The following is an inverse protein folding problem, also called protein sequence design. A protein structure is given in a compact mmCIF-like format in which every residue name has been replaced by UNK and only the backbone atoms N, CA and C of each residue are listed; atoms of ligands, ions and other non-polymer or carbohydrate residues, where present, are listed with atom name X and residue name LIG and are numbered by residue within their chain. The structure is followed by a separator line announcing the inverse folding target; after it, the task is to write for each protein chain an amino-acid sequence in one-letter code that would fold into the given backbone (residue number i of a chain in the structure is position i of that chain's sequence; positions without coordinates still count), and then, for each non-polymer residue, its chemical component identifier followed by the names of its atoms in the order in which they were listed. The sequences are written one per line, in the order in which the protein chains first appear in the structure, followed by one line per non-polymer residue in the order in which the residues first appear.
data_IF_682669163933
#
_entry.id   IF_682669163933
#
_cell.length_a   1.000
_cell.length_b   1.000
_cell.length_c   1.000
_cell.angle_alpha   90.00
_cell.angle_beta   90.00
_cell.angle_gamma   90.00
#
_symmetry.space_group_name_H-M   'P 1'
#
loop_
_entity.id
_entity.type
_entity.pdbx_description
1 polymer ?
#
# COMPACT_ATOMS: atom_id res chain seq x y z
N UNK A 1 40.35 -37.54 -7.45
CA UNK A 1 38.55 -37.86 -7.10
C UNK A 1 37.86 -36.29 -7.44
N UNK A 2 37.71 -35.92 -8.09
CA UNK A 2 37.37 -34.28 -8.09
C UNK A 2 35.54 -34.65 -7.53
N UNK A 3 34.95 -34.32 -6.21
CA UNK A 3 33.95 -33.79 -5.77
C UNK A 3 33.56 -32.53 -6.20
N UNK A 4 32.44 -32.76 -7.00
CA UNK A 4 31.76 -31.67 -7.95
C UNK A 4 30.59 -31.25 -6.54
N UNK A 5 30.79 -30.14 -6.12
CA UNK A 5 29.58 -29.30 -5.35
C UNK A 5 28.64 -29.01 -5.89
N UNK A 6 27.48 -29.49 -6.13
CA UNK A 6 26.10 -28.84 -6.50
C UNK A 6 25.61 -28.03 -5.22
N UNK A 7 25.84 -26.89 -5.71
CA UNK A 7 24.99 -26.24 -4.85
C UNK A 7 23.57 -25.62 -5.87
N UNK A 8 22.70 -26.35 -5.00
CA UNK A 8 21.25 -26.57 -5.15
C UNK A 8 21.06 -25.27 -4.79
N UNK A 9 20.73 -24.24 -5.27
CA UNK A 9 20.04 -22.84 -5.67
C UNK A 9 18.77 -23.06 -5.31
N UNK A 10 18.11 -23.51 -4.09
CA UNK A 10 16.55 -23.26 -3.95
C UNK A 10 16.25 -22.05 -3.98
N UNK A 11 15.49 -22.33 -5.38
CA UNK A 11 14.58 -21.19 -5.58
C UNK A 11 13.25 -21.21 -4.78
N UNK A 12 13.25 -20.48 -3.71
CA UNK A 12 11.60 -20.01 -2.85
C UNK A 12 10.78 -20.00 -3.57
N UNK A 13 10.00 -20.82 -4.52
CA UNK A 13 8.90 -20.48 -4.98
C UNK A 13 7.62 -20.45 -3.61
N UNK A 14 7.98 -19.05 -3.57
CA UNK A 14 6.78 -18.89 -2.66
C UNK A 14 5.34 -18.79 -3.10
N UNK A 15 4.99 -20.53 -3.40
CA UNK A 15 3.83 -20.50 -3.82
C UNK A 15 3.00 -19.48 -2.08
N UNK A 16 2.22 -18.92 -2.84
CA UNK A 16 0.87 -18.43 -2.09
C UNK A 16 0.04 -19.68 -2.35
N UNK A 17 -0.36 -20.27 -1.76
CA UNK A 17 -1.49 -21.06 -1.93
C UNK A 17 -2.49 -20.04 -1.70
N UNK A 18 -3.35 -20.15 -2.84
CA UNK A 18 -4.12 -19.58 -3.51
C UNK A 18 -5.43 -19.98 -2.23
N UNK A 19 -5.72 -19.66 -1.11
CA UNK A 19 -6.60 -19.14 -0.45
C UNK A 19 -7.92 -19.04 -1.25
N UNK A 20 -8.58 -20.35 -1.73
CA UNK A 20 -10.02 -20.53 -2.08
C UNK A 20 -10.73 -20.55 -1.04
N UNK A 21 -11.22 -19.11 -0.74
CA UNK A 21 -12.40 -19.26 -0.31
C UNK A 21 -13.42 -20.23 -0.66
N UNK A 22 -13.12 -21.48 -0.67
CA UNK A 22 -14.52 -22.14 -0.86
C UNK A 22 -15.40 -21.99 0.84
N UNK A 23 -16.43 -21.52 -0.04
CA UNK A 23 -17.65 -21.20 0.68
C UNK A 23 -18.34 -20.01 1.20
N UNK A 24 -18.40 -19.15 0.12
CA UNK A 24 -19.55 -18.16 0.05
C UNK A 24 -20.19 -18.56 -0.64
N UNK A 25 -21.40 -19.21 -0.24
CA UNK A 25 -22.58 -19.68 -1.10
C UNK A 25 -23.21 -18.32 -1.42
N UNK A 26 -23.61 -18.22 -3.06
CA UNK A 26 -24.39 -17.26 -2.93
C UNK A 26 -26.35 -17.13 -2.55
N UNK A 27 -26.20 -16.58 -2.10
CA UNK A 27 -27.39 -16.48 -1.27
C UNK A 27 -27.43 -16.01 0.88
N UNK A 28 -26.29 -16.61 1.24
CA UNK A 28 -26.43 -16.04 2.77
C UNK A 28 -26.43 -14.85 3.01
N UNK A 29 -27.61 -14.63 3.85
CA UNK A 29 -27.53 -12.76 4.18
C UNK A 29 -26.43 -12.87 4.94
N UNK A 30 -26.17 -11.77 4.40
CA UNK A 30 -25.02 -11.05 4.60
C UNK A 30 -25.21 -9.98 6.22
N UNK A 31 -24.45 -11.17 7.43
CA UNK A 31 -24.01 -11.05 8.27
C UNK A 31 -23.73 -9.24 8.71
N UNK A 32 -24.85 -9.02 9.87
CA UNK A 32 -24.62 -7.45 10.16
C UNK A 32 -22.81 -7.00 10.57
N UNK A 33 -22.55 -8.16 11.08
CA UNK A 33 -21.48 -8.08 11.78
C UNK A 33 -20.15 -7.78 10.68
N UNK A 34 -19.84 -7.33 9.83
CA UNK A 34 -19.22 -7.09 8.62
C UNK A 34 -18.38 -5.91 9.17
N UNK A 35 -16.93 -5.88 9.55
CA UNK A 35 -15.80 -6.71 9.10
C UNK A 35 -15.65 -7.38 10.82
N UNK A 36 -15.86 -8.79 10.85
CA UNK A 36 -14.91 -9.35 11.64
C UNK A 36 -13.88 -9.50 12.33
N UNK A 37 -12.70 -8.84 11.55
CA UNK A 37 -11.52 -8.75 11.90
C UNK A 37 -11.22 -8.49 10.81
N UNK A 38 -10.12 -6.99 11.10
CA UNK A 38 -9.54 -6.16 10.91
C UNK A 38 -7.81 -6.01 11.05
N UNK A 39 -6.97 -6.30 9.63
CA UNK A 39 -5.95 -5.85 9.87
C UNK A 39 -5.31 -4.40 9.72
N UNK A 40 -5.02 -3.81 10.58
CA UNK A 40 -4.33 -2.95 10.35
C UNK A 40 -3.08 -2.49 10.37
N UNK A 41 -1.91 -1.41 9.52
CA UNK A 41 -0.55 -1.46 9.51
C UNK A 41 -0.45 -0.02 8.98
N UNK A 42 0.53 0.39 8.50
CA UNK A 42 1.13 1.74 8.53
C UNK A 42 2.31 1.81 8.08
N UNK A 43 2.97 3.04 7.39
CA UNK A 43 4.13 3.12 7.24
C UNK A 43 4.97 4.34 7.91
N UNK A 44 4.32 5.00 8.90
CA UNK A 44 4.64 5.75 10.13
C UNK A 44 5.26 5.16 11.12
N UNK A 45 5.03 3.46 11.32
CA UNK A 45 5.39 3.01 12.53
C UNK A 45 4.49 2.78 13.65
N UNK A 46 4.54 1.86 14.13
CA UNK A 46 3.48 0.93 14.86
C UNK A 46 3.19 2.39 16.65
N UNK A 47 4.17 3.39 16.89
CA UNK A 47 3.62 4.16 18.07
C UNK A 47 3.82 5.45 16.96
N UNK A 48 2.68 5.61 16.41
CA UNK A 48 2.13 6.57 15.31
C UNK A 48 0.38 6.97 15.76
N UNK A 49 0.32 7.79 16.59
CA UNK A 49 -1.01 7.88 17.45
C UNK A 49 -1.93 7.77 16.41
N UNK A 50 -2.23 8.13 15.01
CA UNK A 50 -3.57 7.61 14.27
C UNK A 50 -3.61 6.45 14.12
N UNK A 51 -2.59 5.81 14.21
CA UNK A 51 -2.73 4.15 13.63
C UNK A 51 -3.22 3.68 15.01
N UNK A 52 -2.57 3.94 16.08
CA UNK A 52 -3.80 3.73 17.96
C UNK A 52 -4.97 4.25 17.81
N UNK A 53 -5.28 5.28 17.14
CA UNK A 53 -6.59 5.49 17.38
C UNK A 53 -7.70 5.20 16.63
N UNK A 54 -7.07 4.57 15.14
CA UNK A 54 -8.10 3.90 14.02
C UNK A 54 -7.88 2.48 14.61
N UNK A 55 -6.91 1.87 15.29
CA UNK A 55 -7.21 0.83 16.01
C UNK A 55 -7.97 0.62 17.33
N UNK A 56 -8.20 1.53 17.95
CA UNK A 56 -9.13 1.64 19.13
C UNK A 56 -10.67 2.21 18.87
N UNK A 57 -10.78 2.40 17.84
CA UNK A 57 -11.98 2.35 17.22
C UNK A 57 -12.24 1.22 16.31
N UNK A 58 -11.80 0.61 15.85
CA UNK A 58 -12.35 -0.52 15.42
C UNK A 58 -11.97 -1.69 16.39
N UNK A 59 -11.98 -1.82 17.39
CA UNK A 59 -11.68 -2.43 18.29
C UNK A 59 -13.13 -2.98 19.76
N UNK A 60 -13.49 -1.65 18.94
CA UNK A 60 -15.00 -1.81 19.65
C UNK A 60 -16.30 -2.44 18.38
N UNK A 61 -16.18 -2.70 17.29
CA UNK A 61 -16.83 -2.87 16.23
C UNK A 61 -16.20 -4.66 15.59
N UNK A 62 -14.82 -5.06 15.73
CA UNK A 62 -14.27 -5.99 15.10
C UNK A 62 -13.23 -6.28 15.79
N UNK A 63 -13.26 -8.01 16.12
CA UNK A 63 -11.57 -7.96 16.02
C UNK A 63 -10.23 -7.34 15.50
N UNK A 64 -9.68 -6.81 16.12
CA UNK A 64 -8.51 -5.93 15.98
C UNK A 64 -7.06 -6.06 15.52
N UNK A 65 -6.27 -6.54 15.16
CA UNK A 65 -4.99 -6.78 14.78
C UNK A 65 -4.05 -5.49 14.00
N UNK A 66 -2.91 -4.82 14.76
CA UNK A 66 -2.24 -4.05 14.07
C UNK A 66 -0.76 -5.18 13.96
N UNK A 67 -0.63 -5.16 12.87
CA UNK A 67 0.79 -5.50 12.49
C UNK A 67 1.57 -4.51 11.90
N UNK A 68 2.32 -3.55 12.47
CA UNK A 68 3.23 -2.53 11.73
C UNK A 68 4.57 -2.24 12.00
N UNK A 69 5.61 -1.81 11.06
CA UNK A 69 7.09 -1.35 11.20
C UNK A 69 7.12 -0.80 13.02
N UNK A 70 8.34 -1.30 13.63
CA UNK A 70 8.82 -0.91 14.24
C UNK A 70 9.00 0.56 14.22
N UNK A 71 9.79 1.15 13.27
CA UNK A 71 10.16 2.43 13.10
C UNK A 71 9.13 2.82 11.53
N UNK A 72 9.38 4.38 10.94
CA UNK A 72 9.13 4.97 10.07
C UNK A 72 9.85 4.47 8.80
N UNK A 73 8.84 3.69 7.75
CA UNK A 73 9.80 3.01 6.91
C UNK A 73 8.79 4.15 5.59
N UNK A 74 8.67 5.11 5.71
CA UNK A 74 7.88 5.92 4.44
C UNK A 74 8.89 5.63 3.20
N UNK A 75 8.10 6.03 2.39
CA UNK A 75 8.69 6.02 0.90
C UNK A 75 8.93 4.55 0.35
N UNK A 76 8.53 3.40 0.77
CA UNK A 76 9.57 1.89 0.52
C UNK A 76 8.19 1.36 -0.32
N UNK A 77 7.09 1.50 -0.79
CA UNK A 77 6.35 1.20 -1.61
C UNK A 77 5.84 -0.16 -1.07
N UNK A 78 6.33 -1.17 -1.50
CA UNK A 78 5.71 -2.96 -1.34
C UNK A 78 7.21 -3.79 -1.55
N UNK A 79 8.28 -2.59 -0.91
CA UNK A 79 9.56 -3.73 -0.32
C UNK A 79 9.33 -4.81 0.63
N UNK A 80 9.63 -5.86 0.51
CA UNK A 80 9.42 -6.91 1.54
C UNK A 80 10.38 -8.18 1.12
N UNK A 81 11.92 -7.66 2.00
CA UNK A 81 13.12 -7.85 2.06
C UNK A 81 13.07 -9.22 3.17
N UNK A 82 11.66 -9.75 3.95
CA UNK A 82 11.95 -11.02 4.47
C UNK A 82 11.99 -12.35 4.06
N UNK A 83 11.01 -11.77 2.58
CA UNK A 83 11.03 -12.98 1.65
C UNK A 83 12.79 -13.75 1.57
N UNK A 84 13.78 -12.38 1.50
CA UNK A 84 15.10 -13.04 0.54
C UNK A 84 15.90 -13.01 1.95
N UNK A 85 15.52 -12.47 3.38
CA UNK A 85 16.38 -12.51 4.70
C UNK A 85 15.84 -14.14 5.51
N UNK A 86 14.89 -14.73 5.10
CA UNK A 86 14.21 -15.69 5.19
C UNK A 86 13.50 -15.55 7.11
N UNK A 87 13.85 -14.28 7.91
CA UNK A 87 13.25 -14.12 9.32
C UNK A 87 12.61 -12.73 9.58
N UNK A 88 11.74 -12.61 10.28
CA UNK A 88 11.49 -11.16 10.73
C UNK A 88 11.71 -11.39 12.23
N UNK A 89 12.08 -9.94 12.78
CA UNK A 89 11.77 -9.54 14.28
C UNK A 89 10.36 -8.81 14.56
N UNK A 90 9.47 -9.61 15.93
CA UNK A 90 8.49 -8.96 16.23
C UNK A 90 8.41 -9.08 17.68
N UNK A 91 7.98 -7.71 17.83
CA UNK A 91 7.82 -7.80 19.87
C UNK A 91 6.08 -7.02 19.33
N UNK A 92 5.24 -7.94 20.54
CA UNK A 92 4.40 -7.32 20.81
C UNK A 92 3.89 -6.40 21.65
N UNK A 93 3.20 -5.32 21.51
CA UNK A 93 2.96 -3.91 21.95
C UNK A 93 1.79 -3.62 22.83
N UNK A 94 1.13 -2.85 23.67
CA UNK A 94 -0.33 -2.56 23.92
C UNK A 94 -0.24 -1.35 23.31
N UNK A 95 -1.50 -1.38 22.81
CA UNK A 95 -2.34 -0.39 21.99
C UNK A 95 -3.31 -0.34 22.37
N UNK A 96 -3.96 -0.58 23.84
CA UNK A 96 -4.99 -0.71 24.31
C UNK A 96 -5.77 -2.11 24.39
N UNK A 97 -7.38 -1.56 24.98
CA UNK A 97 -8.02 -2.94 25.16
C UNK A 97 -8.43 -3.64 23.50
N UNK A 98 -8.66 -4.92 23.97
CA UNK A 98 -8.93 -5.81 22.61
C UNK A 98 -8.09 -5.51 21.03
N UNK A 99 -7.12 -5.31 21.22
CA UNK A 99 -6.02 -4.74 20.58
C UNK A 99 -5.33 -6.07 20.38
N UNK A 100 -5.01 -6.44 19.53
CA UNK A 100 -3.76 -7.78 19.20
C UNK A 100 -2.68 -6.86 18.54
N UNK A 101 -1.61 -6.22 18.76
CA UNK A 101 -0.77 -5.67 18.43
C UNK A 101 1.19 -5.80 18.47
N UNK A 102 1.53 -5.85 17.01
CA UNK A 102 2.57 -6.68 16.80
C UNK A 102 3.40 -5.27 16.55
N UNK A 103 4.69 -4.83 16.80
CA UNK A 103 6.05 -4.09 16.08
C UNK A 103 6.67 -5.05 15.06
N UNK A 104 7.31 -4.83 13.97
CA UNK A 104 7.97 -5.63 13.24
C UNK A 104 9.09 -4.30 12.84
N UNK A 105 10.39 -5.52 12.58
CA UNK A 105 11.43 -5.23 12.12
C UNK A 105 11.30 -5.35 10.25
N UNK A 106 10.58 -4.83 10.10
CA UNK A 106 10.15 -4.83 8.66
C UNK A 106 9.90 -3.84 8.28
N UNK A 107 9.14 -4.03 6.97
CA UNK A 107 8.60 -2.94 5.90
C UNK A 107 6.98 -3.42 5.78
N UNK A 108 6.04 -2.36 5.34
CA UNK A 108 4.46 -2.30 5.76
C UNK A 108 4.26 -4.01 5.05
N UNK A 109 4.45 -3.81 3.77
CA UNK A 109 4.46 -5.04 2.74
C UNK A 109 4.85 -6.43 3.48
N UNK A 110 5.90 -5.98 4.62
CA UNK A 110 6.41 -7.48 5.30
C UNK A 110 5.62 -7.90 6.47
N UNK A 111 4.93 -6.11 6.96
CA UNK A 111 3.83 -6.49 7.98
C UNK A 111 2.11 -7.67 7.44
N UNK A 112 2.06 -7.41 6.04
CA UNK A 112 1.13 -7.64 5.45
C UNK A 112 1.21 -9.41 5.48
N UNK A 113 2.77 -10.06 4.91
CA UNK A 113 2.81 -10.79 4.97
C UNK A 113 3.03 -11.72 6.38
N UNK A 114 3.54 -11.61 7.68
CA UNK A 114 3.13 -12.04 8.57
C UNK A 114 1.95 -12.18 8.72
N UNK A 115 1.62 -10.87 8.81
CA UNK A 115 -0.28 -11.04 9.58
C UNK A 115 -0.91 -11.87 8.34
N UNK A 116 -0.75 -12.28 7.22
CA UNK A 116 -1.92 -13.33 6.23
C UNK A 116 -1.23 -14.28 6.51
N UNK A 117 0.58 -15.02 6.34
CA UNK A 117 0.87 -15.98 6.27
C UNK A 117 1.05 -16.71 7.68
N UNK A 118 1.05 -15.39 8.87
CA UNK A 118 1.91 -15.96 9.90
C UNK A 118 0.50 -16.08 11.52
N UNK A 119 0.37 -14.69 11.40
CA UNK A 119 -0.12 -14.01 13.06
C UNK A 119 -1.56 -15.04 12.76
N UNK A 120 -2.14 -14.31 11.43
CA UNK A 120 -3.83 -14.95 10.97
C UNK A 120 -4.36 -15.65 10.20
N UNK A 121 -3.22 -16.76 10.28
CA UNK A 121 -3.02 -17.84 9.21
C UNK A 121 -4.09 -18.68 9.21
N UNK A 122 -4.68 -18.89 10.71
CA UNK A 122 -5.71 -19.76 10.86
C UNK A 122 -7.36 -18.95 10.19
N UNK A 123 -7.15 -17.82 10.66
CA UNK A 123 -8.38 -16.77 10.61
C UNK A 123 -7.48 -15.75 9.82
N UNK A 124 -7.78 -15.48 8.71
CA UNK A 124 -7.36 -14.06 7.94
C UNK A 124 -8.49 -13.08 8.26
N UNK A 125 -7.90 -11.80 7.86
CA UNK A 125 -8.51 -10.34 7.96
C UNK A 125 -9.49 -10.76 6.96
N UNK A 126 -11.29 -10.15 7.77
CA UNK A 126 -11.99 -9.63 6.40
C UNK A 126 -11.45 -8.27 5.49
N UNK A 127 -10.71 -7.20 6.61
CA UNK A 127 -10.32 -5.91 5.59
C UNK A 127 -9.25 -5.67 6.85
N UNK A 128 -8.13 -5.14 5.56
CA UNK A 128 -6.95 -4.54 5.48
C UNK A 128 -7.11 -3.11 5.57
N UNK A 129 -6.49 -2.19 6.30
CA UNK A 129 -5.98 -0.95 6.44
C UNK A 129 -4.69 -0.40 6.48
N UNK A 130 -4.36 0.09 5.61
CA UNK A 130 -3.43 0.71 5.78
C UNK A 130 -2.95 2.46 6.18
N UNK A 131 -2.30 3.28 7.53
CA UNK A 131 -2.61 4.12 7.65
C UNK A 131 -2.97 4.54 8.84
N UNK A 132 -3.24 5.74 9.25
CA UNK A 132 -3.83 7.02 8.22
C UNK A 132 -2.51 7.20 8.20
N UNK A 133 -1.18 7.90 6.83
CA UNK A 133 -0.60 8.40 6.61
C UNK A 133 -0.41 10.19 7.07
N UNK A 134 0.38 10.74 7.31
CA UNK A 134 0.62 12.05 7.81
C UNK A 134 0.38 13.10 6.30
N UNK A 135 0.84 11.99 5.13
CA UNK A 135 0.97 13.56 3.97
C UNK A 135 -0.27 12.48 2.70
N UNK A 136 -1.30 13.46 1.88
CA UNK A 136 -1.68 12.59 1.04
C UNK A 136 -0.98 11.98 0.09
N UNK A 137 -1.09 10.98 -0.41
CA UNK A 137 -0.81 10.30 -1.67
C UNK A 137 -1.64 10.37 -2.98
N UNK A 138 -0.99 11.73 -3.53
CA UNK A 138 -2.16 12.06 -5.03
C UNK A 138 -1.20 11.54 -5.97
N UNK A 139 -1.55 11.40 -7.26
CA UNK A 139 -0.84 11.35 -8.77
C UNK A 139 0.60 10.64 -8.58
N UNK A 140 1.77 11.33 -8.99
CA UNK A 140 2.75 9.83 -8.94
C UNK A 140 2.88 9.18 -7.38
N UNK A 141 2.80 9.95 -6.27
CA UNK A 141 2.90 9.58 -5.28
C UNK A 141 2.51 8.01 -4.84
N UNK A 142 1.62 7.64 -5.48
CA UNK A 142 1.32 6.04 -5.27
C UNK A 142 2.25 4.96 -5.65
N UNK A 143 3.34 5.10 -6.02
CA UNK A 143 4.16 4.88 -6.77
C UNK A 143 5.37 4.38 -5.47
N UNK A 144 5.75 5.44 -4.46
CA UNK A 144 6.59 5.36 -3.32
C UNK A 144 5.50 4.89 -2.14
N UNK A 145 4.78 5.46 -2.22
CA UNK A 145 4.31 5.38 -0.90
C UNK A 145 4.15 3.85 -0.64
N UNK A 146 4.88 3.31 1.07
CA UNK A 146 4.23 2.72 1.86
C UNK A 146 2.93 2.07 2.65
N UNK A 147 2.51 3.14 2.51
CA UNK A 147 1.03 3.17 2.86
C UNK A 147 -0.35 2.33 1.84
N UNK A 148 0.41 3.28 0.55
CA UNK A 148 -0.36 2.47 -0.85
C UNK A 148 0.12 1.01 -1.15
N UNK A 149 1.53 0.83 -0.65
CA UNK A 149 2.09 -0.46 -0.95
C UNK A 149 1.84 -1.65 -0.17
N UNK A 150 1.65 -0.93 1.11
CA UNK A 150 0.58 -2.51 1.78
C UNK A 150 -0.96 -2.79 1.43
N UNK A 151 -1.41 -1.64 1.11
CA UNK A 151 -2.53 -1.84 0.51
C UNK A 151 -2.89 -2.82 -0.71
N UNK A 152 -1.68 -2.75 -1.41
CA UNK A 152 -1.68 -3.32 -2.79
C UNK A 152 -1.26 -4.64 -2.57
N UNK A 153 -0.30 -4.80 -1.93
CA UNK A 153 0.24 -6.45 -1.48
C UNK A 153 -1.18 -6.85 -0.81
N UNK A 154 -1.46 -6.22 -0.02
CA UNK A 154 -3.11 -6.41 0.73
C UNK A 154 -3.84 -7.46 -0.73
N UNK A 155 -4.33 -6.62 -1.14
CA UNK A 155 -5.24 -6.92 -1.97
C UNK A 155 -4.67 -7.51 -3.46
N UNK A 156 -3.42 -8.02 -3.65
CA UNK A 156 -3.13 -9.03 -4.53
C UNK A 156 -2.85 -10.12 -3.44
N UNK A 157 -2.93 -10.26 -2.54
CA UNK A 157 -3.07 -11.43 -1.73
C UNK A 157 -4.62 -11.83 -1.56
N UNK A 158 -5.38 -11.27 -2.06
CA UNK A 158 -7.07 -11.80 -2.09
C UNK A 158 -7.93 -11.06 -1.40
N UNK A 159 -7.02 -9.87 -0.30
CA UNK A 159 -7.80 -9.22 0.76
C UNK A 159 -8.15 -8.04 0.23
N UNK A 160 -9.46 -7.33 0.50
CA UNK A 160 -10.16 -6.34 0.20
C UNK A 160 -9.00 -5.35 1.26
N UNK A 161 -8.87 -4.13 0.76
CA UNK A 161 -7.89 -3.28 1.27
C UNK A 161 -7.99 -1.77 1.11
N UNK A 162 -7.37 -0.83 2.24
CA UNK A 162 -8.23 0.76 1.79
C UNK A 162 -6.65 0.98 2.21
N UNK A 163 -6.26 2.00 1.84
CA UNK A 163 -4.81 3.54 1.67
C UNK A 163 -5.26 4.15 2.33
N UNK A 164 -4.89 5.21 3.77
CA UNK A 164 -5.64 5.99 3.88
C UNK A 164 -4.43 7.04 4.14
N UNK A 165 -4.79 8.49 3.75
CA UNK A 165 -3.73 9.28 4.10
C UNK A 165 -4.19 10.48 4.19
N UNK A 166 -3.68 11.69 4.26
CA UNK A 166 -3.41 13.08 4.54
C UNK A 166 -3.69 13.94 5.54
N UNK A 167 -3.91 12.73 6.70
CA UNK A 167 -4.04 13.91 8.31
C UNK A 167 -1.80 14.03 8.70
N UNK A 168 -2.56 15.41 9.27
CA UNK A 168 -1.33 16.00 10.08
C UNK A 168 -1.73 15.52 11.80
N UNK A 169 -0.87 15.12 12.32
CA UNK A 169 -1.15 14.80 13.64
C UNK A 169 -2.12 15.77 15.33
N UNK A 170 -1.65 17.12 14.77
CA UNK A 170 -1.74 18.19 15.03
C UNK A 170 -3.11 18.77 15.36
N UNK A 171 -4.16 18.00 14.64
CA UNK A 171 -5.50 18.09 14.47
C UNK A 171 -6.22 17.28 15.33
N UNK A 172 -6.17 17.05 16.93
CA UNK A 172 -7.10 15.83 17.07
C UNK A 172 -8.48 15.80 16.21
N UNK A 173 -9.05 16.69 16.32
CA UNK A 173 -10.83 16.46 16.02
C UNK A 173 -10.77 16.07 14.37
N UNK A 174 -9.77 16.75 13.59
CA UNK A 174 -9.53 15.83 11.95
C UNK A 174 -9.44 14.38 12.13
N UNK A 175 -8.18 13.99 13.06
CA UNK A 175 -8.10 12.47 13.24
C UNK A 175 -9.15 12.04 13.91
N UNK A 176 -10.01 12.15 14.57
CA UNK A 176 -11.70 11.87 15.13
C UNK A 176 -12.59 11.73 14.67
N UNK A 177 -12.66 12.35 13.50
CA UNK A 177 -13.48 12.60 12.53
C UNK A 177 -13.04 11.89 11.31
N UNK A 178 -11.84 11.48 10.93
CA UNK A 178 -11.29 10.95 9.67
C UNK A 178 -11.54 9.72 10.14
N UNK A 179 -11.41 9.09 11.48
CA UNK A 179 -11.15 7.62 11.76
C UNK A 179 -12.55 7.03 11.83
N UNK A 180 -13.75 8.25 12.35
CA UNK A 180 -14.72 7.45 12.66
C UNK A 180 -15.30 7.73 10.93
N UNK A 181 -15.23 8.33 9.77
CA UNK A 181 -15.80 8.15 8.43
C UNK A 181 -14.83 6.62 7.96
N UNK A 182 -13.53 6.62 8.75
CA UNK A 182 -12.88 5.39 8.00
C UNK A 182 -13.66 3.74 8.39
N UNK A 183 -14.20 4.15 9.62
CA UNK A 183 -14.75 2.52 10.63
C UNK A 183 -15.97 2.83 9.64
N UNK A 184 -16.73 3.76 8.98
CA UNK A 184 -18.32 3.74 8.56
C UNK A 184 -17.70 3.81 6.65
N UNK A 185 -16.91 3.82 6.18
CA UNK A 185 -16.17 3.42 4.84
C UNK A 185 -16.03 2.14 5.17
N UNK A 186 -14.85 1.05 6.09
CA UNK A 186 -15.21 -0.07 6.10
C UNK A 186 -16.53 -0.81 5.95
N UNK A 187 -17.40 -0.60 6.62
CA UNK A 187 -18.61 -1.16 6.56
C UNK A 187 -19.48 -1.30 5.19
N UNK A 188 -19.01 -0.04 4.67
CA UNK A 188 -19.87 0.44 3.21
C UNK A 188 -20.39 -0.47 2.28
N UNK A 189 -21.05 -0.92 1.47
CA UNK A 189 -21.29 -2.22 0.46
C UNK A 189 -20.18 -2.30 -0.45
N UNK A 190 -19.65 -0.73 -0.98
CA UNK A 190 -18.21 -0.66 -2.00
C UNK A 190 -17.10 -1.43 -1.09
N UNK A 191 -16.97 -1.53 -0.06
CA UNK A 191 -15.38 -2.20 0.97
C UNK A 191 -15.92 -3.44 1.23
N UNK A 192 -17.46 -4.03 1.55
CA UNK A 192 -17.27 -5.24 1.46
C UNK A 192 -17.63 -6.44 0.50
N UNK A 193 -18.13 -5.60 -0.47
CA UNK A 193 -18.38 -6.62 -1.78
C UNK A 193 -17.69 -6.20 -2.73
N UNK A 194 -16.03 -5.58 -2.23
CA UNK A 194 -14.95 -6.06 -3.16
C UNK A 194 -14.22 -6.93 -3.26
N UNK A 195 -14.20 -7.19 -5.30
CA UNK A 195 -13.14 -8.00 -5.78
C UNK A 195 -11.89 -8.37 -5.19
N UNK A 196 -11.72 -9.89 -5.11
CA UNK A 196 -9.81 -9.99 -4.96
C UNK A 196 -9.50 -8.84 -5.91
N UNK A 197 -7.72 -8.52 -5.16
CA UNK A 197 -7.18 -7.80 -6.19
C UNK A 197 -8.09 -6.67 -6.61
N UNK A 198 -8.43 -5.82 -6.34
CA UNK A 198 -9.43 -4.22 -5.44
C UNK A 198 -8.91 -3.59 -4.37
N UNK A 199 -8.45 -2.33 -4.43
CA UNK A 199 -8.33 -1.97 -3.27
C UNK A 199 -8.64 0.12 -3.49
N UNK A 200 -8.90 0.68 -2.22
CA UNK A 200 -9.13 1.96 -2.43
C UNK A 200 -8.00 2.75 -1.85
N UNK A 201 -7.86 3.70 -2.67
CA UNK A 201 -7.28 4.78 -1.75
C UNK A 201 -7.83 5.99 -1.66
N UNK A 202 -7.61 6.52 -0.39
CA UNK A 202 -7.98 7.54 -0.03
C UNK A 202 -7.00 8.55 0.57
N UNK A 203 -7.87 9.71 -0.11
CA UNK A 203 -6.57 11.07 0.43
C UNK A 203 -7.61 12.50 1.05
N UNK A 204 -7.41 12.71 1.92
CA UNK A 204 -8.14 13.52 3.56
C UNK A 204 -7.81 14.69 2.96
N UNK A 205 -8.58 15.74 2.74
CA UNK A 205 -7.58 17.15 3.07
C UNK A 205 -7.06 17.92 3.99
N UNK A 206 -6.18 18.75 3.96
CA UNK A 206 -5.53 19.47 5.04
C UNK A 206 -6.53 20.75 5.84
N UNK A 207 -7.36 20.59 5.80
CA UNK A 207 -8.73 21.41 6.18
C UNK A 207 -9.39 21.14 7.32
N UNK A 208 -9.91 22.01 8.39
CA UNK A 208 -10.36 21.70 9.20
C UNK A 208 -12.18 20.77 8.90
N UNK A 209 -12.43 20.06 9.88
CA UNK A 209 -13.36 18.78 8.97
C UNK A 209 -15.03 19.62 8.69
N UNK A 210 -15.15 20.81 9.54
CA UNK A 210 -16.17 21.53 8.75
C UNK A 210 -16.04 22.01 7.26
N UNK A 211 -14.91 22.53 7.12
CA UNK A 211 -14.61 23.06 5.51
C UNK A 211 -14.06 21.43 4.26
N UNK A 212 -14.72 20.39 4.44
CA UNK A 212 -14.74 19.64 3.97
C UNK A 212 -15.83 19.46 3.23
N UNK A 213 -15.92 20.03 1.93
CA UNK A 213 -16.92 19.76 1.06
C UNK A 213 -17.45 18.50 0.47
N UNK A 214 -16.86 17.60 1.69
CA UNK A 214 -17.44 16.06 0.80
C UNK A 214 -17.00 15.11 -0.11
N UNK A 215 -17.05 14.00 -0.67
CA UNK A 215 -16.38 12.88 -1.10
C UNK A 215 -16.77 12.95 -2.51
N UNK A 216 -15.63 12.37 -2.75
CA UNK A 216 -15.63 12.61 -4.73
C UNK A 216 -14.82 11.05 -5.25
N UNK A 217 -15.31 10.20 -5.93
CA UNK A 217 -14.49 9.39 -6.72
C UNK A 217 -13.73 10.28 -8.14
N UNK A 218 -12.77 10.03 -7.76
CA UNK A 218 -11.83 10.47 -8.77
C UNK A 218 -10.98 9.45 -9.75
N UNK A 219 -9.91 9.74 -11.07
CA UNK A 219 -8.93 9.69 -11.34
C UNK A 219 -7.82 10.11 -10.63
N UNK A 220 -6.91 8.91 -10.85
CA UNK A 220 -5.42 9.50 -10.39
C UNK A 220 -4.62 10.62 -11.61
N UNK A 221 -4.50 11.51 -11.26
CA UNK A 221 -3.40 12.14 -11.85
C UNK A 221 -2.20 11.83 -12.35
N UNK A 222 -1.80 12.11 -13.88
CA UNK A 222 -0.20 11.48 -14.19
C UNK A 222 0.32 12.52 -13.76
N UNK A 223 1.63 11.89 -13.59
CA UNK A 223 3.39 12.40 -13.00
C UNK A 223 3.22 14.13 -13.37
N UNK A 224 3.29 15.42 -12.72
CA UNK A 224 3.13 16.81 -12.66
C UNK A 224 4.55 17.04 -12.47
N UNK A 225 5.34 16.51 -11.29
CA UNK A 225 6.35 17.24 -10.76
C UNK A 225 7.91 16.59 -11.41
N UNK A 226 8.59 17.34 -11.62
CA UNK A 226 10.18 16.39 -12.03
C UNK A 226 10.97 16.97 -11.40
N UNK A 227 11.39 16.30 -10.66
CA UNK A 227 12.77 16.55 -9.57
C UNK A 227 14.22 17.38 -10.40
N UNK A 228 14.00 19.24 -10.07
CA UNK A 228 15.77 18.78 -10.71
C UNK A 228 16.72 19.22 -10.21
N UNK A 229 17.83 18.49 -10.54
CA UNK A 229 18.86 17.79 -9.86
C UNK A 229 20.33 18.78 -10.40
N UNK A 230 21.05 19.44 -9.12
CA UNK A 230 21.76 20.15 -9.82
C UNK A 230 23.83 19.53 -9.12
N UNK A 231 24.61 19.44 -9.85
CA UNK A 231 26.03 18.97 -9.29
C UNK A 231 26.54 19.84 -8.00
N UNK A 232 26.95 19.58 -7.16
CA UNK A 232 27.30 20.73 -5.65
C UNK A 232 28.72 19.85 -5.62
N UNK A 233 30.15 21.18 -5.71
CA UNK A 233 30.86 20.83 -5.20
C UNK A 233 32.02 20.31 -4.34
N UNK A 234 31.00 19.93 -3.21
CA UNK A 234 31.23 19.71 -1.89
C UNK A 234 32.11 17.76 -2.04
N UNK A 235 31.91 17.40 -3.12
CA UNK A 235 32.98 16.00 -2.94
C UNK A 235 34.49 16.17 -2.64
N UNK A 236 34.33 15.10 -1.70
CA UNK A 236 36.03 15.46 -1.58
C UNK A 236 36.86 15.44 -2.62
N UNK A 237 37.83 16.26 -2.93
CA UNK A 237 38.87 15.85 -4.01
C UNK A 237 39.26 14.41 -4.07
N UNK A 238 39.92 14.06 -5.31
CA UNK A 238 40.28 12.91 -5.55
C UNK A 238 39.47 11.88 -5.46
N UNK A 239 38.37 11.33 -4.87
CA UNK A 239 37.76 10.21 -4.35
C UNK A 239 36.73 9.54 -5.86
N UNK A 240 36.36 10.72 -7.19
CA UNK A 240 36.13 10.20 -7.91
C UNK A 240 34.38 10.23 -7.79
N UNK A 241 33.99 10.88 -6.53
CA UNK A 241 32.50 10.67 -5.54
C UNK A 241 31.53 12.22 -6.35
N UNK A 242 30.63 12.12 -6.64
CA UNK A 242 30.06 13.59 -7.04
C UNK A 242 28.50 13.66 -6.74
N UNK A 243 28.21 15.20 -5.76
CA UNK A 243 27.26 14.81 -5.21
C UNK A 243 26.23 15.67 -6.00
N UNK A 244 24.92 15.10 -5.95
CA UNK A 244 23.69 15.40 -6.64
C UNK A 244 22.70 15.97 -5.86
N UNK A 245 22.24 17.44 -5.87
CA UNK A 245 21.36 17.98 -4.70
C UNK A 245 19.86 18.27 -5.52
N UNK A 246 18.78 17.67 -4.73
CA UNK A 246 17.59 18.52 -5.60
C UNK A 246 17.53 20.13 -5.38
N UNK A 247 17.57 21.01 -6.53
CA UNK A 247 17.38 22.50 -5.92
C UNK A 247 16.25 22.56 -6.91
N UNK A 248 15.19 21.75 -6.86
CA UNK A 248 13.83 22.02 -7.35
C UNK A 248 13.00 20.87 -7.45
N UNK A 249 11.62 21.91 -8.20
CA UNK A 249 10.76 20.45 -8.73
C UNK A 249 10.38 21.84 -9.72
N UNK A 250 10.40 20.95 -11.27
CA UNK A 250 9.88 21.78 -12.77
C UNK A 250 8.56 20.99 -12.50
N UNK A 251 7.05 22.15 -13.26
CA UNK A 251 5.74 21.53 -12.93
C UNK A 251 5.92 21.09 -14.80
N UNK A 252 5.75 19.85 -15.05
CA UNK A 252 5.27 19.86 -16.70
C UNK A 252 4.10 20.76 -16.85
N UNK A 253 4.03 20.85 -17.83
CA UNK A 253 3.13 21.66 -18.70
C UNK A 253 2.05 20.38 -19.47
N UNK A 254 0.73 20.34 -18.09
CA UNK A 254 -0.05 19.56 -18.02
C UNK A 254 -0.88 20.18 -16.89
N UNK A 255 -2.43 19.97 -18.09
CA UNK A 255 -3.65 20.60 -18.05
C UNK A 255 -3.96 19.60 -16.40
N UNK A 256 -4.38 19.39 -15.36
CA UNK A 256 -4.71 18.60 -14.31
C UNK A 256 -6.63 18.59 -15.14
N UNK A 257 -6.76 16.92 -15.09
CA UNK A 257 -8.16 17.08 -15.42
C UNK A 257 -9.45 17.47 -14.06
N UNK A 258 -10.67 17.94 -14.15
CA UNK A 258 -11.22 18.45 -12.66
C UNK A 258 -11.54 17.38 -12.30
N UNK A 259 -11.57 16.13 -12.97
CA UNK A 259 -12.17 14.70 -11.82
C UNK A 259 -10.82 14.21 -11.61
N UNK A 260 -9.74 15.02 -11.62
CA UNK A 260 -8.60 14.18 -11.03
C UNK A 260 -8.06 14.16 -9.41
N UNK A 261 -7.66 13.27 -8.93
CA UNK A 261 -7.16 13.02 -7.09
C UNK A 261 -6.52 14.52 -7.21
N UNK A 262 -6.24 15.01 -7.48
CA UNK A 262 -5.04 16.86 -7.31
C UNK A 262 -6.37 17.49 -7.28
N UNK A 263 -6.57 17.95 -8.65
CA UNK A 263 -7.81 18.86 -8.84
C UNK A 263 -9.09 18.57 -7.21
N UNK A 264 -9.28 17.16 -7.40
CA UNK A 264 -10.77 17.11 -6.04
C UNK A 264 -9.64 17.70 -4.61
N UNK A 265 -8.98 17.25 -4.75
CA UNK A 265 -8.38 17.68 -3.18
C UNK A 265 -7.99 19.06 -2.87
N UNK A 266 -7.28 19.61 -3.49
CA UNK A 266 -6.85 20.78 -3.31
C UNK A 266 -8.32 21.77 -3.33
N UNK A 267 -9.15 21.44 -4.19
CA UNK A 267 -10.79 22.04 -3.97
C UNK A 267 -11.18 21.61 -2.56
N UNK A 268 -10.95 20.61 -1.61
CA UNK A 268 -11.66 20.34 -0.26
C UNK A 268 -12.35 19.48 -0.06
N UNK A 269 -12.19 18.51 -1.06
CA UNK A 269 -12.91 16.76 -1.42
C UNK A 269 -12.31 15.93 -0.38
N UNK A 270 -12.68 15.06 0.02
CA UNK A 270 -11.90 13.42 0.29
C UNK A 270 -12.17 13.11 -0.95
N UNK A 271 -11.00 12.63 -1.42
CA UNK A 271 -10.96 11.72 -2.66
C UNK A 271 -11.08 9.94 -2.51
N UNK A 272 -11.54 9.24 -3.16
CA UNK A 272 -11.23 7.79 -3.39
C UNK A 272 -11.13 7.54 -4.54
N UNK A 273 -9.98 6.95 -4.82
CA UNK A 273 -9.91 6.19 -5.81
C UNK A 273 -9.69 4.72 -6.04
N UNK A 274 -10.12 4.36 -6.92
CA UNK A 274 -10.42 2.76 -7.35
C UNK A 274 -9.04 2.73 -7.63
N UNK A 275 -8.14 1.15 -7.12
CA UNK A 275 -7.06 0.47 -7.91
C UNK A 275 -7.15 -0.50 -7.95
N UNK A 276 -6.05 -0.99 -8.76
CA UNK A 276 -5.83 -2.82 -9.14
C UNK A 276 -4.43 -3.03 -8.30
N UNK A 277 -4.31 -4.06 -7.88
CA UNK A 277 -3.43 -4.92 -8.06
C UNK A 277 -2.73 -5.17 -8.71
N UNK A 278 -3.02 -5.68 -9.49
CA UNK A 278 -2.18 -6.16 -10.85
C UNK A 278 -2.11 -5.08 -12.38
N UNK A 279 -0.34 -5.07 -12.49
CA UNK A 279 -0.37 -4.70 -13.42
C UNK A 279 -0.34 -4.56 -15.09
N UNK A 280 -1.04 -5.90 -15.13
CA UNK A 280 -0.55 -6.41 -16.30
C UNK A 280 -1.58 -5.87 -17.22
N UNK A 281 -0.12 -5.65 -18.45
CA UNK A 281 -0.79 -4.96 -19.76
C UNK A 281 -1.52 -5.92 -20.36
N UNK A 282 -2.90 -6.15 -20.41
CA UNK A 282 -3.79 -7.67 -21.30
C UNK A 282 -3.71 -7.27 -22.54
N UNK A 283 -3.37 -6.23 -23.15
CA UNK A 283 -3.73 -5.51 -24.14
C UNK A 283 -2.37 -5.61 -25.46
N UNK A 284 -1.00 -4.77 -24.65
CA UNK A 284 0.18 -5.51 -24.65
C UNK A 284 0.37 -6.97 -25.08
N UNK A 285 0.54 -8.06 -24.23
CA UNK A 285 0.01 -9.61 -23.87
C UNK A 285 -0.31 -9.90 -25.44
N UNK A 286 -1.78 -9.67 -25.68
CA UNK A 286 -2.39 -10.15 -26.76
C UNK A 286 -1.67 -9.74 -27.97
N UNK A 287 -1.53 -8.76 -28.00
CA UNK A 287 -0.59 -8.19 -29.43
C UNK A 287 0.54 -8.60 -29.65
N UNK A 288 1.29 -9.22 -28.44
CA UNK A 288 2.78 -9.82 -28.92
C UNK A 288 2.46 -11.37 -28.88
N UNK A 289 0.78 -11.61 -28.25
CA UNK A 289 1.27 -13.35 -29.15
C UNK A 289 0.22 -13.35 -30.03
N UNK A 290 -0.01 -12.53 -30.65
CA UNK A 290 -0.78 -12.63 -32.38
C UNK A 290 0.27 -11.81 -32.87
N UNK A 291 1.52 -11.67 -32.56
CA UNK A 291 2.75 -10.98 -33.31
C UNK A 291 4.22 -11.52 -32.73
N UNK A 292 4.37 -12.92 -32.70
CA UNK A 292 5.48 -13.12 -31.76
C UNK A 292 6.91 -12.86 -32.21
N UNK A 293 7.06 -12.35 -33.56
CA UNK A 293 8.18 -12.05 -34.77
C UNK A 293 8.59 -10.28 -34.18
N UNK A 294 7.52 -9.75 -33.46
CA UNK A 294 7.84 -8.78 -33.26
C UNK A 294 8.82 -8.49 -31.94
N UNK A 295 9.24 -9.36 -31.08
CA UNK A 295 10.06 -10.10 -30.53
C UNK A 295 11.58 -10.51 -31.39
N UNK A 296 13.06 -10.13 -30.82
CA UNK A 296 14.25 -10.62 -31.28
C UNK A 296 13.60 -12.30 -31.21
N UNK A 297 14.50 -12.61 -31.29
CA UNK A 297 14.91 -14.47 -31.45
C UNK A 297 16.03 -14.62 -30.51
N UNK A 298 15.76 -15.33 -29.61
CA UNK A 298 16.90 -15.84 -28.03
C UNK A 298 17.92 -16.80 -29.09
N UNK A 299 19.24 -16.11 -29.70
CA UNK A 299 19.74 -16.81 -30.68
C UNK A 299 21.17 -15.68 -30.82
N UNK A 300 22.26 -15.68 -30.61
CA UNK A 300 23.42 -15.23 -30.33
C UNK A 300 23.58 -15.13 -31.80
N UNK A 301 23.31 -16.31 -32.68
CA UNK A 301 24.06 -16.33 -33.86
C UNK A 301 23.20 -15.43 -34.67
N UNK A 302 21.84 -15.16 -34.52
CA UNK A 302 21.12 -13.96 -35.30
C UNK A 302 21.28 -12.77 -35.06
N UNK A 303 22.08 -12.20 -34.04
CA UNK A 303 22.45 -11.12 -33.67
C UNK A 303 23.52 -10.20 -34.49
N UNK A 304 24.29 -10.81 -35.04
CA UNK A 304 25.34 -10.62 -36.22
C UNK A 304 25.17 -10.50 -37.36
N UNK A 305 23.75 -10.58 -37.82
CA UNK A 305 23.10 -9.73 -39.31
C UNK A 305 22.24 -9.02 -39.52
#
# INVERSE_FOLDING_TARGET
MNKKIVTTTAAVLIFFPLLFLSGIEPGSKASDDWPRRVLITNDNGIEDPKIRALAMAFAKEAETYVVAPLEDRSGTTHYAPSIRRGSLEVEKRDLGPGIHAYAVDGYPADCILLAAAGIMKDRPPDLVISGINGGPNLAEAWIGSGTIGAARFAAYAGLPALAISGLDDDDPEAVRTAVQWVVRLAKSPVVREMKPGRFLTVSIPRVPPSEIKGIRVATRAELREVPEFSEVSDAAPGTGRRIWRITGVSERDYELPEDSDVSLYDTGYVVVVPMKADEHDYDLLSLLKLNPGKLPPWSIDKIKQ
#
